data_IF_953487714098
#
_entry.id   IF_953487714098
#
_cell.length_a   1.000
_cell.length_b   1.000
_cell.length_c   1.000
_cell.angle_alpha   90.00
_cell.angle_beta   90.00
_cell.angle_gamma   90.00
#
_symmetry.space_group_name_H-M   'P 1'
#
loop_
_entity.id
_entity.type
_entity.pdbx_description
1 polymer ?
#
# COMPACT_ATOMS: atom_id res chain seq x y z
N UNK A 1 -21.31 45.45 12.77
CA UNK A 1 -20.05 44.32 13.61
C UNK A 1 -19.23 45.43 14.45
N UNK A 2 -19.50 44.87 15.46
CA UNK A 2 -18.05 45.43 16.71
C UNK A 2 -16.83 44.83 16.03
N UNK A 3 -16.05 45.47 16.32
CA UNK A 3 -14.50 45.22 16.00
C UNK A 3 -13.72 44.82 17.29
N UNK A 4 -13.98 43.42 17.34
CA UNK A 4 -13.14 43.26 18.77
C UNK A 4 -14.03 41.88 19.62
N UNK A 5 -13.44 40.08 18.67
CA UNK A 5 -13.89 38.93 19.20
C UNK A 5 -14.02 37.82 18.12
N UNK A 6 -13.22 36.78 18.07
CA UNK A 6 -12.78 35.88 17.93
C UNK A 6 -11.98 35.32 17.27
N UNK A 7 -10.73 36.02 16.57
CA UNK A 7 -9.96 34.56 15.91
C UNK A 7 -8.75 34.42 16.38
N UNK A 8 -8.30 33.33 16.96
CA UNK A 8 -7.40 32.69 17.04
C UNK A 8 -5.87 32.86 16.12
N UNK A 9 -4.56 33.49 16.59
CA UNK A 9 -4.00 33.19 15.74
C UNK A 9 -2.79 31.82 16.17
N UNK A 10 -2.42 31.06 14.75
CA UNK A 10 -1.91 29.93 15.10
C UNK A 10 -0.37 29.93 14.30
N UNK A 11 0.63 29.74 15.16
CA UNK A 11 1.91 29.64 13.88
C UNK A 11 2.22 28.09 13.57
N UNK A 12 2.97 28.66 12.40
CA UNK A 12 3.26 27.40 11.47
C UNK A 12 3.52 26.15 12.28
N UNK A 13 2.89 24.64 12.02
CA UNK A 13 3.27 24.32 12.76
C UNK A 13 2.65 23.37 14.37
N UNK A 14 2.02 24.85 14.76
CA UNK A 14 0.74 24.80 16.15
C UNK A 14 -0.20 23.46 15.47
N UNK A 15 -0.70 22.83 16.45
CA UNK A 15 -2.03 21.95 16.82
C UNK A 15 -3.25 22.69 16.83
N UNK A 16 -4.26 23.08 16.39
CA UNK A 16 -5.36 23.29 16.37
C UNK A 16 -6.13 22.61 17.21
N UNK A 17 -5.95 21.27 16.66
CA UNK A 17 -6.61 20.07 17.57
C UNK A 17 -6.28 19.17 17.32
N UNK A 18 -6.26 17.59 17.89
CA UNK A 18 -6.24 16.60 17.61
C UNK A 18 -7.39 15.41 17.20
N UNK A 19 -6.78 14.28 16.31
CA UNK A 19 -8.14 13.16 16.31
C UNK A 19 -8.50 12.77 17.93
N UNK A 20 -9.64 12.06 17.79
CA UNK A 20 -9.94 11.80 19.02
C UNK A 20 -10.40 12.70 20.11
N UNK A 21 -10.13 14.54 19.63
CA UNK A 21 -10.85 15.00 20.59
C UNK A 21 -11.72 15.50 20.72
N UNK A 22 -12.44 15.73 21.59
CA UNK A 22 -14.30 16.29 21.61
C UNK A 22 -14.48 17.55 21.24
N UNK A 23 -15.30 17.56 19.67
CA UNK A 23 -15.24 18.36 18.84
C UNK A 23 -16.29 19.56 19.34
N UNK A 24 -16.62 20.12 19.90
CA UNK A 24 -17.65 21.19 20.43
C UNK A 24 -17.86 22.51 19.63
N UNK A 25 -16.87 22.68 18.64
CA UNK A 25 -16.63 23.86 18.10
C UNK A 25 -16.17 23.60 16.19
N UNK A 26 -16.82 24.33 15.42
CA UNK A 26 -16.12 23.96 14.03
C UNK A 26 -15.04 25.54 14.27
N UNK A 27 -14.03 25.14 12.45
CA UNK A 27 -13.69 26.11 12.56
C UNK A 27 -13.51 26.92 10.98
N UNK A 28 -13.35 28.68 11.06
CA UNK A 28 -13.09 28.61 9.51
C UNK A 28 -11.90 29.96 9.21
N UNK A 29 -11.65 29.40 8.33
CA UNK A 29 -9.76 30.08 8.17
C UNK A 29 -10.03 31.33 7.79
N UNK A 30 -9.62 32.44 8.57
CA UNK A 30 -9.79 33.79 8.04
C UNK A 30 -8.83 34.38 7.07
N UNK A 31 -7.27 33.65 7.52
CA UNK A 31 -6.08 33.37 6.68
C UNK A 31 -5.24 32.64 6.86
N UNK A 32 -4.16 32.28 6.06
CA UNK A 32 -3.05 31.69 6.20
C UNK A 32 -4.07 30.13 5.64
N UNK A 33 -2.90 29.28 5.85
CA UNK A 33 -3.16 27.23 5.72
C UNK A 33 -3.41 26.24 6.57
N UNK A 34 -4.25 25.39 6.33
CA UNK A 34 -4.38 24.73 7.73
C UNK A 34 -4.32 23.05 7.17
N UNK A 35 -3.14 22.17 7.32
CA UNK A 35 -3.34 20.51 6.76
C UNK A 35 -4.10 19.98 7.93
N UNK A 36 -4.68 18.84 7.55
CA UNK A 36 -5.57 17.86 8.23
C UNK A 36 -4.40 16.66 8.03
N UNK A 37 -4.65 15.91 9.13
CA UNK A 37 -3.56 14.76 8.98
C UNK A 37 -4.63 14.18 9.60
N UNK A 38 -3.97 12.46 9.89
CA UNK A 38 -4.81 11.25 10.39
C UNK A 38 -3.71 10.50 10.50
N UNK A 39 -3.27 9.71 11.59
CA UNK A 39 -2.43 8.56 11.73
C UNK A 39 -3.03 7.26 11.15
N UNK A 40 -2.02 6.89 10.29
CA UNK A 40 -2.85 5.43 9.80
C UNK A 40 -1.64 4.51 10.26
N UNK A 41 -1.52 2.80 10.44
CA UNK A 41 -1.20 1.95 10.51
C UNK A 41 0.12 2.25 9.57
N UNK A 42 0.62 3.00 8.34
CA UNK A 42 1.39 2.90 7.79
C UNK A 42 2.25 4.81 7.86
N UNK A 43 1.71 5.20 8.93
CA UNK A 43 2.11 6.43 9.64
C UNK A 43 1.46 7.65 9.03
N UNK A 44 1.28 9.06 9.83
CA UNK A 44 0.63 10.48 9.18
C UNK A 44 0.32 10.44 7.80
N UNK A 45 -0.23 10.62 7.63
CA UNK A 45 -1.19 11.29 6.06
C UNK A 45 -1.84 12.21 5.97
N UNK A 46 -1.57 12.90 5.08
CA UNK A 46 -2.03 14.29 4.64
C UNK A 46 -3.48 14.04 4.15
N UNK A 47 -4.63 14.43 4.80
CA UNK A 47 -5.90 14.43 3.86
C UNK A 47 -6.69 15.16 3.25
N UNK A 48 -5.81 16.72 3.42
CA UNK A 48 -6.07 17.74 2.79
C UNK A 48 -5.49 18.97 3.34
N UNK A 49 -5.06 19.90 2.60
CA UNK A 49 -4.74 21.22 2.75
C UNK A 49 -6.06 22.32 2.78
N UNK A 50 -6.23 22.87 3.30
CA UNK A 50 -7.19 23.63 3.87
C UNK A 50 -6.24 25.73 3.44
N UNK A 51 -7.39 26.50 3.05
CA UNK A 51 -6.62 28.15 2.43
C UNK A 51 -8.13 28.85 3.11
N UNK A 52 -8.02 29.86 2.91
CA UNK A 52 -8.51 31.17 3.21
C UNK A 52 -9.84 30.69 2.99
N UNK A 53 -10.98 31.30 3.74
CA UNK A 53 -12.18 30.55 3.51
C UNK A 53 -12.96 29.13 3.79
N UNK A 54 -11.97 28.65 3.95
CA UNK A 54 -12.41 27.04 3.78
C UNK A 54 -13.15 26.67 5.47
N UNK A 55 -13.45 26.00 5.25
CA UNK A 55 -14.25 25.51 6.96
C UNK A 55 -13.49 24.03 7.21
N UNK A 56 -13.21 23.49 8.41
CA UNK A 56 -13.13 22.59 9.32
C UNK A 56 -13.40 21.89 10.60
N UNK A 57 -13.26 20.71 10.73
CA UNK A 57 -13.58 20.59 12.42
C UNK A 57 -15.37 20.43 12.42
N UNK A 58 -15.84 20.78 11.32
CA UNK A 58 -17.35 21.02 10.74
C UNK A 58 -18.45 19.57 11.62
N UNK A 59 -17.47 18.30 11.03
CA UNK A 59 -17.86 16.73 11.62
C UNK A 59 -18.53 16.57 12.70
N UNK A 60 -17.24 16.68 13.59
CA UNK A 60 -18.15 16.35 15.26
C UNK A 60 -18.90 17.32 15.86
N UNK A 61 -19.03 18.65 15.09
CA UNK A 61 -20.23 19.31 15.72
C UNK A 61 -21.59 19.03 15.09
N UNK A 62 -21.51 18.11 13.99
CA UNK A 62 -22.80 18.00 13.28
C UNK A 62 -23.62 16.08 13.94
N UNK A 63 -22.10 15.68 13.78
CA UNK A 63 -22.87 14.16 14.07
C UNK A 63 -22.23 13.54 15.44
N UNK A 64 -21.83 14.27 15.95
CA UNK A 64 -21.29 14.43 17.76
C UNK A 64 -19.96 13.14 18.18
N UNK A 65 -19.66 12.79 17.17
CA UNK A 65 -18.63 12.03 17.32
C UNK A 65 -17.40 12.61 17.78
N UNK A 66 -15.81 12.15 18.26
CA UNK A 66 -14.61 13.05 18.50
C UNK A 66 -13.87 13.48 16.82
N UNK A 67 -13.46 14.44 17.07
CA UNK A 67 -12.57 14.27 16.31
C UNK A 67 -11.93 13.33 15.09
N UNK A 68 -12.26 13.46 13.47
CA UNK A 68 -11.79 12.33 12.91
C UNK A 68 -10.40 12.68 12.04
N UNK A 69 -9.78 13.51 12.45
CA UNK A 69 -8.63 13.82 12.15
C UNK A 69 -7.75 15.12 13.19
N UNK A 70 -6.12 15.25 12.71
CA UNK A 70 -5.77 16.35 13.37
C UNK A 70 -6.09 17.72 12.43
N UNK A 71 -5.68 18.60 12.72
CA UNK A 71 -5.60 19.94 12.19
C UNK A 71 -4.72 20.70 13.12
N UNK A 72 -3.24 21.08 11.61
CA UNK A 72 -2.42 21.63 12.02
C UNK A 72 -2.09 22.94 11.06
N UNK A 73 -2.20 24.43 11.58
CA UNK A 73 -1.57 25.00 10.83
C UNK A 73 -0.39 24.80 10.02
N UNK A 74 -0.31 25.33 8.78
CA UNK A 74 1.00 25.50 7.89
C UNK A 74 1.95 26.12 7.77
N UNK A 75 1.54 27.37 8.00
CA UNK A 75 1.90 29.14 8.38
C UNK A 75 1.10 29.62 9.51
N UNK A 76 1.47 31.07 9.34
CA UNK A 76 0.42 31.91 10.43
C UNK A 76 -0.89 31.68 9.81
N UNK A 77 -1.56 31.21 10.76
CA UNK A 77 -2.86 31.07 10.55
C UNK A 77 -3.79 31.34 11.20
N UNK A 78 -4.67 32.28 10.62
CA UNK A 78 -6.09 33.07 12.03
C UNK A 78 -7.42 32.22 11.44
N UNK A 79 -7.62 32.20 12.81
CA UNK A 79 -8.68 31.04 12.69
C UNK A 79 -9.52 31.45 13.76
N UNK A 80 -10.80 31.22 13.15
CA UNK A 80 -12.40 31.54 14.02
C UNK A 80 -13.20 30.64 14.39
N UNK A 81 -13.17 30.60 15.82
CA UNK A 81 -13.61 29.46 16.69
C UNK A 81 -15.59 29.52 16.73
N UNK A 82 -16.07 28.71 15.79
CA UNK A 82 -17.74 28.59 15.82
C UNK A 82 -18.14 27.93 16.75
N UNK A 83 -19.25 28.28 17.77
CA UNK A 83 -19.75 26.90 18.24
C UNK A 83 -21.13 27.14 17.56
N UNK A 84 -21.42 25.95 18.06
CA UNK A 84 -23.13 25.60 17.65
C UNK A 84 -24.37 26.73 17.67
N UNK A 85 -24.19 27.77 18.86
CA UNK A 85 -25.26 28.81 18.89
C UNK A 85 -24.44 29.46 17.53
N UNK A 86 -23.43 30.47 17.70
CA UNK A 86 -22.57 31.02 16.63
C UNK A 86 -23.01 30.71 15.87
N UNK A 87 -23.12 29.69 15.38
CA UNK A 87 -23.33 28.60 13.74
C UNK A 87 -25.08 28.55 13.52
N UNK A 88 -25.80 28.18 14.15
CA UNK A 88 -27.38 28.81 13.73
C UNK A 88 -27.48 30.58 14.00
N UNK A 89 -26.85 31.43 15.02
CA UNK A 89 -26.85 32.79 14.38
C UNK A 89 -26.53 33.35 13.20
N UNK A 90 -25.68 32.81 12.52
CA UNK A 90 -24.85 33.17 11.73
C UNK A 90 -24.87 32.84 10.44
N UNK A 91 -25.97 31.13 10.17
CA UNK A 91 -27.00 30.89 9.39
C UNK A 91 -27.88 31.44 8.98
N UNK A 92 -28.48 32.10 10.03
CA UNK A 92 -29.97 32.96 9.64
C UNK A 92 -29.71 34.53 9.23
N UNK A 93 -28.41 34.75 9.97
CA UNK A 93 -28.00 36.21 9.15
C UNK A 93 -27.40 36.23 7.74
N UNK A 94 -26.70 34.99 7.27
CA UNK A 94 -25.92 34.54 6.19
C UNK A 94 -26.27 33.15 5.86
N UNK A 95 -27.56 33.13 4.77
CA UNK A 95 -27.34 31.52 4.51
C UNK A 95 -26.68 31.17 3.62
N UNK A 96 -25.92 31.77 2.75
CA UNK A 96 -24.81 31.72 2.37
C UNK A 96 -23.39 30.41 2.91
N UNK A 97 -23.73 30.58 4.53
CA UNK A 97 -22.61 29.83 4.88
C UNK A 97 -22.90 28.13 4.65
N UNK A 98 -24.22 28.03 4.67
CA UNK A 98 -24.75 26.44 4.37
C UNK A 98 -24.28 26.29 3.35
N UNK A 99 -24.03 26.79 1.74
CA UNK A 99 -24.05 26.26 0.56
C UNK A 99 -22.57 26.05 0.28
N UNK A 100 -21.51 27.06 1.45
CA UNK A 100 -19.97 26.71 1.30
C UNK A 100 -20.10 25.32 2.47
N UNK A 101 -20.33 24.95 3.58
CA UNK A 101 -20.34 23.61 4.16
C UNK A 101 -20.42 22.51 3.12
N UNK A 102 -21.84 22.61 2.63
CA UNK A 102 -22.48 21.69 1.14
C UNK A 102 -21.50 21.24 0.12
N UNK A 103 -21.07 22.57 -0.20
CA UNK A 103 -19.76 22.59 -1.41
C UNK A 103 -18.78 21.47 -0.73
N UNK A 104 -17.89 22.00 0.52
CA UNK A 104 -16.67 22.02 1.25
C UNK A 104 -16.98 20.05 1.36
N UNK A 105 -18.38 19.86 1.70
CA UNK A 105 -18.03 18.29 1.80
C UNK A 105 -18.55 17.54 0.97
N UNK A 106 -19.23 17.92 -0.17
CA UNK A 106 -19.30 17.85 -1.53
C UNK A 106 -18.12 17.17 -2.53
N UNK A 107 -17.09 18.03 -2.01
CA UNK A 107 -16.03 18.01 -2.85
C UNK A 107 -15.15 16.96 -1.74
N UNK A 108 -15.15 16.83 -0.39
CA UNK A 108 -14.52 15.73 0.04
C UNK A 108 -14.92 14.48 -0.33
N UNK A 109 -16.58 14.40 -0.54
CA UNK A 109 -16.90 13.00 -0.80
C UNK A 109 -16.68 12.77 -2.18
N UNK A 110 -16.51 13.38 -3.42
CA UNK A 110 -16.02 13.45 -4.78
C UNK A 110 -14.65 12.55 -4.26
N UNK A 111 -13.76 13.57 -4.01
CA UNK A 111 -11.97 13.12 -3.18
C UNK A 111 -12.09 11.99 -2.91
N UNK A 112 -12.94 11.46 -2.06
CA UNK A 112 -12.86 9.60 -1.12
C UNK A 112 -13.06 8.92 -1.96
N UNK A 113 -14.39 8.77 -2.79
CA UNK A 113 -14.99 8.55 -3.81
C UNK A 113 -13.62 7.74 -4.79
N UNK A 114 -13.22 9.26 -5.58
CA UNK A 114 -11.74 8.81 -6.49
C UNK A 114 -10.68 8.22 -5.70
N UNK A 115 -10.73 8.26 -4.25
CA UNK A 115 -9.49 7.26 -3.47
C UNK A 115 -10.04 6.04 -3.85
N UNK A 116 -11.53 5.76 -3.22
CA UNK A 116 -11.75 4.61 -2.95
C UNK A 116 -11.61 4.30 -4.23
N UNK A 117 -11.99 4.57 -5.59
CA UNK A 117 -12.07 3.62 -6.93
C UNK A 117 -10.87 3.27 -7.83
N UNK A 118 -9.73 4.26 -7.18
CA UNK A 118 -8.24 3.69 -7.49
C UNK A 118 -7.40 2.39 -6.63
N UNK A 119 -8.27 1.98 -5.37
CA UNK A 119 -8.12 1.48 -4.54
C UNK A 119 -8.91 -0.07 -5.22
N UNK A 120 -10.27 0.17 -5.24
CA UNK A 120 -11.06 -1.00 -6.43
C UNK A 120 -10.48 -1.15 -7.51
N UNK A 121 -9.62 -0.16 -8.19
CA UNK A 121 -9.55 -0.74 -9.59
C UNK A 121 -8.18 -1.72 -9.44
N UNK A 122 -7.20 -1.21 -8.53
CA UNK A 122 -5.83 -1.45 -7.63
C UNK A 122 -5.98 -3.04 -7.47
N UNK A 123 -7.47 -3.43 -6.35
CA UNK A 123 -7.70 -4.64 -5.98
C UNK A 123 -8.74 -5.77 -6.96
N UNK A 124 -9.43 -4.81 -8.25
CA UNK A 124 -9.76 -5.85 -9.16
C UNK A 124 -8.73 -6.17 -10.07
N UNK A 125 -7.59 -5.74 -10.73
CA UNK A 125 -6.87 -6.21 -11.43
C UNK A 125 -5.94 -7.27 -10.82
N UNK A 126 -5.66 -6.95 -9.62
CA UNK A 126 -4.85 -7.67 -8.91
C UNK A 126 -5.26 -9.32 -8.51
N UNK A 127 -6.52 -9.10 -7.61
CA UNK A 127 -7.48 -10.13 -7.68
C UNK A 127 -8.13 -10.64 -8.71
N UNK A 128 -7.39 -11.59 -9.82
CA UNK A 128 -8.25 -12.51 -10.63
C UNK A 128 -7.43 -13.84 -9.59
N UNK A 129 -8.27 -15.16 -8.91
CA UNK A 129 -7.82 -16.04 -9.06
C UNK A 129 -7.10 -16.82 -9.81
N UNK A 130 -5.70 -16.64 -10.02
CA UNK A 130 -4.86 -17.60 -10.55
C UNK A 130 -4.45 -18.45 -9.99
N UNK A 131 -4.48 -19.58 -10.09
CA UNK A 131 -4.29 -20.81 -9.20
C UNK A 131 -2.68 -21.02 -9.84
N UNK A 132 -2.11 -20.36 -10.88
CA UNK A 132 -0.78 -20.64 -11.21
C UNK A 132 0.37 -19.30 -10.48
N UNK A 133 1.65 -19.97 -9.61
CA UNK A 133 2.12 -18.50 -8.76
C UNK A 133 2.79 -17.69 -10.31
N UNK A 134 3.15 -18.49 -11.48
CA UNK A 134 4.12 -18.15 -12.30
C UNK A 134 3.35 -16.45 -13.44
N UNK A 135 2.42 -17.32 -13.75
CA UNK A 135 1.21 -16.23 -14.16
C UNK A 135 0.94 -15.36 -13.20
N UNK A 136 0.24 -15.38 -11.84
CA UNK A 136 0.20 -14.35 -11.14
C UNK A 136 1.16 -13.22 -10.89
N UNK A 137 3.02 -13.69 -10.88
CA UNK A 137 3.79 -13.24 -10.82
C UNK A 137 3.77 -11.80 -12.06
N UNK A 138 3.82 -12.48 -13.42
CA UNK A 138 3.70 -12.02 -14.67
C UNK A 138 2.31 -10.37 -14.40
N UNK A 139 1.45 -10.87 -14.16
CA UNK A 139 -0.01 -9.92 -13.87
C UNK A 139 0.81 -9.13 -12.92
N UNK A 140 1.45 -9.39 -11.81
CA UNK A 140 2.00 -7.98 -10.97
C UNK A 140 3.11 -7.21 -11.32
N UNK A 141 4.14 -7.81 -12.36
CA UNK A 141 4.83 -7.25 -13.19
C UNK A 141 4.18 -6.50 -14.25
N UNK A 142 3.79 -6.98 -14.51
CA UNK A 142 3.07 -5.95 -16.01
C UNK A 142 2.04 -4.55 -14.97
N UNK A 143 1.50 -5.00 -13.80
CA UNK A 143 1.16 -3.87 -13.31
C UNK A 143 1.91 -2.82 -12.64
N UNK A 144 3.00 -3.21 -12.17
CA UNK A 144 4.27 -2.94 -11.26
C UNK A 144 4.73 -1.67 -12.64
N UNK A 145 5.00 -2.31 -14.15
CA UNK A 145 5.35 -1.66 -15.34
C UNK A 145 4.39 -0.41 -15.32
N UNK A 146 3.11 -0.73 -15.06
CA UNK A 146 1.94 0.55 -15.43
C UNK A 146 2.21 1.60 -14.77
N UNK A 147 2.60 1.03 -13.95
CA UNK A 147 2.77 2.26 -12.48
C UNK A 147 3.96 3.35 -12.47
N UNK A 148 5.08 2.51 -12.99
CA UNK A 148 6.50 3.57 -12.92
C UNK A 148 7.12 2.78 -14.19
N UNK A 149 7.47 3.86 -14.84
CA UNK A 149 8.25 3.78 -16.27
C UNK A 149 10.02 3.03 -15.82
N UNK A 150 9.88 1.40 -15.47
CA UNK A 150 11.11 1.48 -15.50
C UNK A 150 11.49 0.85 -16.97
N UNK A 151 13.07 0.64 -17.31
CA UNK A 151 13.90 0.04 -18.05
C UNK A 151 13.92 -1.29 -17.95
N UNK A 152 13.99 -1.93 -16.89
CA UNK A 152 14.27 -3.28 -16.34
C UNK A 152 13.16 -3.35 -15.05
N UNK A 153 12.73 -4.85 -14.75
CA UNK A 153 12.42 -5.09 -13.91
C UNK A 153 12.15 -6.79 -13.29
N UNK A 154 12.32 -7.13 -12.44
CA UNK A 154 11.66 -8.59 -11.88
C UNK A 154 10.98 -8.62 -10.58
N UNK A 155 10.13 -9.83 -10.36
CA UNK A 155 9.33 -10.28 -9.16
C UNK A 155 10.49 -12.13 -8.83
N UNK A 156 10.94 -11.49 -7.77
CA UNK A 156 11.67 -12.82 -7.35
C UNK A 156 10.77 -13.22 -6.56
N UNK A 157 11.00 -14.83 -5.84
CA UNK A 157 10.55 -15.29 -5.20
C UNK A 157 11.36 -16.29 -4.19
N UNK A 158 11.36 -16.38 -3.03
CA UNK A 158 12.64 -16.71 -2.31
C UNK A 158 11.83 -18.70 -1.87
N UNK A 159 12.85 -19.36 -2.57
CA UNK A 159 12.80 -20.16 -2.45
C UNK A 159 13.03 -20.94 -0.86
N UNK A 160 12.67 -21.51 -0.08
CA UNK A 160 12.79 -21.50 0.91
C UNK A 160 13.75 -23.04 1.04
N UNK A 161 13.94 -24.33 0.45
CA UNK A 161 14.66 -25.20 0.14
C UNK A 161 16.09 -24.86 -0.32
N UNK A 162 16.66 -24.19 -1.04
CA UNK A 162 17.70 -23.76 -1.72
C UNK A 162 18.28 -22.55 -0.83
N UNK A 163 17.46 -21.69 -0.32
CA UNK A 163 17.45 -20.07 0.18
C UNK A 163 17.75 -19.26 -0.62
N UNK A 164 17.46 -19.07 -1.84
CA UNK A 164 17.80 -18.68 -2.68
C UNK A 164 16.55 -17.78 -3.16
N UNK A 165 16.59 -16.38 -4.27
CA UNK A 165 15.43 -15.79 -4.87
C UNK A 165 15.94 -16.49 -6.15
N UNK A 166 13.95 -16.57 -6.63
CA UNK A 166 14.43 -17.13 -8.41
C UNK A 166 13.20 -16.13 -9.03
N UNK A 167 13.82 -15.70 -10.09
CA UNK A 167 13.01 -14.27 -11.46
C UNK A 167 11.41 -15.68 -11.31
N UNK A 168 10.44 -15.29 -10.82
CA UNK A 168 9.08 -15.93 -11.56
C UNK A 168 8.67 -15.01 -12.75
N UNK A 169 8.81 -13.46 -12.75
CA UNK A 169 8.59 -12.83 -13.86
C UNK A 169 9.79 -11.59 -14.16
N UNK A 170 9.79 -11.32 -14.98
CA UNK A 170 11.07 -10.43 -15.61
C UNK A 170 10.59 -9.54 -17.04
N UNK A 171 10.84 -8.27 -17.45
CA UNK A 171 11.03 -7.64 -18.50
C UNK A 171 12.53 -6.71 -18.48
N UNK A 172 12.62 -6.40 -19.78
CA UNK A 172 13.89 -5.74 -20.40
C UNK A 172 15.38 -6.81 -20.42
N UNK A 173 16.13 -6.77 -19.89
CA UNK A 173 17.65 -6.78 -19.93
C UNK A 173 17.72 -8.37 -18.86
N UNK A 174 16.54 -8.12 -17.71
CA UNK A 174 16.54 -9.37 -16.65
C UNK A 174 15.96 -10.71 -17.44
N UNK A 175 15.95 -10.72 -18.31
CA UNK A 175 15.16 -11.55 -19.39
C UNK A 175 15.42 -12.58 -19.16
N UNK A 176 16.47 -13.76 -18.50
CA UNK A 176 16.77 -15.19 -18.20
C UNK A 176 18.22 -14.80 -17.07
N UNK A 177 17.70 -15.72 -16.29
CA UNK A 177 18.38 -16.20 -15.27
C UNK A 177 17.77 -16.83 -14.17
N UNK A 178 18.17 -17.81 -13.17
CA UNK A 178 18.25 -17.74 -11.75
C UNK A 178 19.48 -16.46 -11.01
N UNK A 179 19.08 -15.68 -10.21
CA UNK A 179 19.81 -14.93 -9.33
C UNK A 179 20.27 -16.13 -8.43
N UNK A 180 21.88 -16.44 -8.12
CA UNK A 180 21.86 -17.04 -6.99
C UNK A 180 22.10 -15.65 -5.75
N UNK A 181 21.01 -15.48 -4.92
CA UNK A 181 21.04 -14.21 -4.44
C UNK A 181 20.35 -14.84 -3.18
N UNK A 182 21.26 -15.28 -2.36
CA UNK A 182 21.20 -15.92 -0.57
C UNK A 182 20.74 -14.45 0.32
N UNK A 183 19.74 -14.98 1.26
CA UNK A 183 19.44 -13.85 2.08
C UNK A 183 20.73 -13.00 2.20
N UNK A 184 20.82 -11.60 2.14
CA UNK A 184 21.65 -10.61 3.23
C UNK A 184 22.60 -10.43 2.34
N UNK A 185 23.07 -10.88 1.08
CA UNK A 185 23.74 -10.78 -0.30
C UNK A 185 22.94 -9.94 -1.25
N UNK A 186 23.68 -8.73 -1.87
CA UNK A 186 22.74 -7.85 -2.81
C UNK A 186 21.94 -6.90 -2.10
N UNK A 187 21.60 -5.99 -2.81
CA UNK A 187 20.33 -5.26 -2.40
C UNK A 187 18.97 -6.09 -2.55
N UNK A 188 18.86 -6.74 -3.34
CA UNK A 188 17.71 -7.33 -2.93
C UNK A 188 17.30 -8.53 -2.11
N UNK A 189 18.70 -9.17 -1.47
CA UNK A 189 19.10 -9.98 0.06
C UNK A 189 18.42 -8.96 0.83
N UNK A 190 19.25 -8.40 1.05
CA UNK A 190 19.38 -7.27 2.31
C UNK A 190 17.85 -7.03 2.54
N UNK A 191 17.19 -6.17 1.32
CA UNK A 191 15.64 -5.96 1.33
C UNK A 191 15.15 -7.42 1.55
N UNK A 192 15.10 -8.63 1.66
CA UNK A 192 14.50 -9.54 1.85
C UNK A 192 14.48 -10.06 3.31
N UNK A 193 16.01 -9.13 4.09
CA UNK A 193 16.37 -9.66 4.86
C UNK A 193 15.64 -8.64 5.87
N UNK A 194 15.72 -7.15 5.96
CA UNK A 194 15.13 -6.31 6.33
C UNK A 194 13.44 -6.01 6.21
N UNK A 195 13.18 -6.24 5.28
CA UNK A 195 11.60 -6.54 4.83
C UNK A 195 11.60 -4.82 4.40
N UNK A 196 12.63 -4.01 4.08
CA UNK A 196 12.52 -2.35 4.18
C UNK A 196 12.29 -2.26 2.66
N UNK A 197 11.26 -1.15 1.86
CA UNK A 197 11.40 -0.95 0.50
C UNK A 197 12.89 0.28 0.71
N UNK A 198 13.04 -0.40 -0.84
CA UNK A 198 14.43 0.96 -0.82
C UNK A 198 14.70 1.54 -2.28
N UNK A 199 14.76 2.99 -2.43
CA UNK A 199 15.41 3.84 -3.74
C UNK A 199 16.45 4.00 -3.16
N UNK A 200 17.06 3.17 -4.75
CA UNK A 200 18.61 3.17 -5.11
C UNK A 200 18.93 4.31 -5.99
N UNK A 201 18.89 5.99 -5.35
CA UNK A 201 19.53 6.82 -6.44
C UNK A 201 21.02 6.66 -7.13
N UNK A 202 21.76 5.65 -6.97
CA UNK A 202 23.13 5.71 -7.70
C UNK A 202 23.45 4.37 -7.39
N UNK A 203 23.24 3.18 -7.78
CA UNK A 203 23.53 1.55 -8.02
C UNK A 203 24.79 1.64 -7.91
N UNK A 204 25.70 2.44 -8.81
CA UNK A 204 27.23 2.30 -8.89
C UNK A 204 27.73 2.82 -7.63
N UNK A 205 27.42 3.61 -6.76
CA UNK A 205 27.81 4.06 -5.40
C UNK A 205 27.32 2.60 -4.27
N UNK A 206 26.35 1.93 -4.20
CA UNK A 206 26.17 1.05 -3.50
C UNK A 206 26.66 0.01 -3.23
N UNK A 207 27.72 -0.19 -1.95
CA UNK A 207 28.51 -1.42 -1.85
C UNK A 207 28.31 -2.72 -1.97
N UNK A 208 26.86 -3.06 -2.55
CA UNK A 208 26.08 -4.66 -2.03
C UNK A 208 26.06 -4.78 -3.72
N UNK A 209 25.98 -3.50 -4.42
CA UNK A 209 25.87 -4.12 -5.91
C UNK A 209 27.05 -4.37 -6.33
N UNK A 210 27.20 -5.93 -6.78
CA UNK A 210 28.20 -6.42 -7.69
C UNK A 210 28.62 -5.87 -8.64
N UNK A 211 29.46 -5.80 -9.28
CA UNK A 211 29.88 -5.42 -11.26
C UNK A 211 29.13 -6.36 -12.14
N UNK A 212 27.74 -5.96 -12.45
CA UNK A 212 27.21 -6.42 -13.57
C UNK A 212 27.64 -5.94 -14.72
N UNK A 213 27.16 -6.86 -16.05
CA UNK A 213 27.68 -6.53 -17.32
C UNK A 213 26.25 -5.67 -17.71
N UNK A 214 25.01 -5.53 -17.10
CA UNK A 214 23.92 -4.52 -16.79
C UNK A 214 24.05 -3.27 -16.28
N UNK A 215 24.00 -2.12 -17.49
CA UNK A 215 24.11 -0.51 -17.05
C UNK A 215 22.22 -0.40 -16.45
N UNK A 216 22.89 -0.54 -15.29
CA UNK A 216 21.80 -0.27 -13.68
C UNK A 216 22.61 1.47 -13.12
N UNK A 217 21.72 2.50 -13.30
CA UNK A 217 21.80 3.74 -12.69
C UNK A 217 21.31 4.01 -11.09
N UNK A 218 20.12 3.61 -11.52
CA UNK A 218 19.26 3.42 -10.26
C UNK A 218 18.42 2.57 -10.15
N UNK A 219 17.41 1.92 -8.75
CA UNK A 219 16.95 1.15 -8.73
C UNK A 219 16.12 1.49 -7.57
N UNK A 220 14.37 1.08 -7.91
CA UNK A 220 13.77 0.43 -6.41
C UNK A 220 13.78 -0.97 -6.16
N UNK A 221 13.32 -1.28 -5.11
CA UNK A 221 13.48 -3.08 -4.30
C UNK A 221 12.67 -3.28 -3.29
N UNK A 222 11.68 -3.70 -3.49
CA UNK A 222 10.38 -3.36 -2.83
C UNK A 222 10.27 -4.82 -2.44
N UNK A 223 10.02 -5.00 -0.72
CA UNK A 223 9.45 -6.76 -0.24
C UNK A 223 8.26 -6.80 -0.60
N UNK A 224 7.85 -8.38 -0.72
CA UNK A 224 6.27 -8.73 -0.95
C UNK A 224 6.24 -9.44 0.57
N UNK A 225 5.72 -8.80 1.61
CA UNK A 225 5.41 -9.03 2.81
C UNK A 225 4.17 -9.70 3.48
N UNK A 226 4.10 -10.55 3.50
CA UNK A 226 2.95 -11.64 4.75
C UNK A 226 3.12 -11.44 5.98
N UNK A 227 2.18 -11.79 7.09
CA UNK A 227 2.12 -11.78 8.36
C UNK A 227 3.52 -12.15 9.39
N UNK A 228 3.76 -13.33 8.74
CA UNK A 228 5.45 -13.97 9.61
C UNK A 228 5.99 -13.92 8.78
N UNK A 229 6.26 -13.55 6.97
CA UNK A 229 7.68 -13.33 6.45
C UNK A 229 7.28 -12.70 5.25
N UNK A 230 8.84 -12.38 4.61
CA UNK A 230 8.67 -11.75 3.10
C UNK A 230 8.71 -13.25 2.20
N UNK A 231 7.76 -12.71 1.02
CA UNK A 231 8.15 -13.74 0.13
C UNK A 231 8.75 -13.86 -1.01
N UNK A 232 9.44 -12.45 -1.04
CA UNK A 232 10.10 -11.99 -2.16
C UNK A 232 10.28 -10.53 -2.36
N UNK A 233 10.70 -10.55 -3.49
CA UNK A 233 10.81 -8.68 -3.94
C UNK A 233 10.54 -8.54 -5.19
N UNK A 234 10.20 -7.27 -5.26
CA UNK A 234 10.18 -6.53 -6.82
C UNK A 234 11.25 -5.75 -7.15
N UNK A 235 11.79 -5.64 -8.28
CA UNK A 235 12.88 -4.68 -8.72
C UNK A 235 12.23 -3.99 -9.22
N UNK A 236 12.18 -2.71 -9.50
CA UNK A 236 12.51 -1.94 -10.86
C UNK A 236 13.65 -1.04 -10.82
N UNK A 237 14.22 -0.99 -12.45
CA UNK A 237 15.19 -0.35 -12.50
C UNK A 237 15.67 0.13 -13.48
N UNK A 238 16.49 1.10 -13.57
CA UNK A 238 16.65 1.81 -15.03
C UNK A 238 18.29 2.50 -15.27
N UNK A 239 18.81 2.65 -16.14
CA UNK A 239 19.92 2.71 -16.62
C UNK A 239 20.72 4.63 -16.44
N UNK A 240 19.60 5.44 -15.72
CA UNK A 240 20.08 6.61 -15.51
C UNK A 240 19.98 6.74 -14.28
N UNK A 241 21.02 7.51 -13.42
CA UNK A 241 20.79 7.64 -12.23
C UNK A 241 19.72 8.67 -11.48
N UNK A 242 19.51 8.95 -10.49
CA UNK A 242 18.36 9.47 -10.32
C UNK A 242 17.02 10.07 -10.57
N UNK A 243 16.64 8.67 -11.01
CA UNK A 243 15.30 8.57 -12.19
C UNK A 243 14.19 8.51 -11.39
N UNK A 244 14.09 7.39 -10.22
CA UNK A 244 13.15 7.13 -9.21
C UNK A 244 12.38 8.35 -8.52
N UNK A 245 11.24 8.70 -7.67
CA UNK A 245 11.68 9.38 -7.02
C UNK A 245 10.35 8.74 -5.92
N UNK A 246 10.26 9.10 -4.75
CA UNK A 246 9.61 8.82 -3.72
C UNK A 246 8.48 8.78 -4.04
N UNK A 247 7.79 9.30 -4.67
CA UNK A 247 6.16 8.80 -5.00
C UNK A 247 6.55 7.49 -5.91
N UNK A 248 6.95 7.43 -6.89
CA UNK A 248 6.93 6.30 -7.40
C UNK A 248 7.34 5.32 -6.39
N UNK A 249 8.38 5.50 -5.58
CA UNK A 249 8.58 4.14 -4.29
C UNK A 249 7.04 3.71 -3.46
N UNK A 250 6.60 5.22 -3.06
CA UNK A 250 4.54 4.95 -2.65
C UNK A 250 4.51 4.58 -3.75
N UNK A 251 4.14 4.72 -4.51
CA UNK A 251 3.36 3.93 -5.66
C UNK A 251 3.25 2.19 -5.59
N UNK A 252 4.83 1.84 -5.90
CA UNK A 252 5.49 0.53 -5.73
C UNK A 252 5.21 -0.37 -4.45
N UNK A 253 5.16 0.58 -2.92
CA UNK A 253 4.73 -0.07 -1.71
C UNK A 253 3.32 -0.46 -1.66
N UNK A 254 2.64 0.40 -2.34
CA UNK A 254 1.06 0.35 -2.59
C UNK A 254 0.72 -1.33 -2.94
N UNK A 255 1.23 -1.26 -4.39
CA UNK A 255 1.46 -2.12 -4.78
C UNK A 255 1.46 -3.99 -4.58
N UNK A 256 2.65 -3.72 -3.82
CA UNK A 256 3.67 -4.99 -3.00
C UNK A 256 2.70 -5.59 -2.33
N UNK A 257 1.49 -4.39 -1.42
CA UNK A 257 0.73 -5.20 0.17
C UNK A 257 -0.08 -5.87 -1.00
N UNK A 258 -1.07 -5.88 -2.24
CA UNK A 258 -2.09 -6.53 -2.70
C UNK A 258 -0.90 -7.62 -3.67
N UNK A 259 0.03 -7.21 -4.09
CA UNK A 259 0.53 -8.57 -4.98
C UNK A 259 1.09 -9.47 -3.92
N UNK A 260 1.51 -9.23 -2.25
CA UNK A 260 1.57 -10.27 -1.14
C UNK A 260 0.41 -11.15 -1.17
N UNK A 261 -0.58 -10.35 -1.13
CA UNK A 261 -2.10 -10.88 -0.78
C UNK A 261 -2.07 -11.79 -2.16
N UNK A 262 -1.92 -11.55 -3.26
CA UNK A 262 -2.35 -12.54 -4.39
C UNK A 262 -1.59 -13.49 -4.01
N UNK A 263 0.01 -13.46 -4.25
CA UNK A 263 0.64 -14.82 -4.30
C UNK A 263 0.24 -15.48 -3.02
N UNK A 264 0.50 -14.94 -1.77
CA UNK A 264 -0.26 -15.73 -0.75
C UNK A 264 -1.61 -16.67 -1.19
N UNK A 265 -2.35 -16.21 -2.02
CA UNK A 265 -3.39 -16.99 -2.24
C UNK A 265 -3.20 -17.98 -3.44
N UNK A 266 -2.38 -17.86 -4.40
CA UNK A 266 -1.86 -18.59 -5.32
C UNK A 266 -1.05 -19.34 -4.81
N UNK A 267 0.28 -19.18 -3.85
CA UNK A 267 0.94 -20.19 -3.03
C UNK A 267 0.14 -21.73 -1.84
N UNK A 268 -0.98 -20.85 -1.46
CA UNK A 268 -1.60 -21.82 -0.67
C UNK A 268 -2.19 -22.47 -1.76
N UNK A 269 -2.98 -21.90 -2.36
CA UNK A 269 -3.25 -23.00 -3.28
C UNK A 269 -3.22 -24.62 -4.26
N UNK A 270 -1.38 -23.95 -4.55
CA UNK A 270 -0.85 -24.88 -4.99
C UNK A 270 -0.19 -25.71 -3.71
N UNK A 271 -0.43 -25.67 -2.23
CA UNK A 271 0.34 -26.36 -1.35
C UNK A 271 -0.97 -27.51 -1.10
N UNK A 272 -2.60 -26.70 -1.15
CA UNK A 272 -3.69 -27.22 -1.09
C UNK A 272 -3.58 -28.34 -1.70
N UNK A 273 -3.33 -28.00 -3.43
CA UNK A 273 -3.71 -29.57 -4.31
C UNK A 273 -2.35 -30.19 -3.66
N UNK A 274 -1.28 -30.10 -3.67
CA UNK A 274 -0.10 -31.03 -3.56
C UNK A 274 -0.47 -31.65 -2.21
N UNK A 275 -1.23 -31.38 -1.20
CA UNK A 275 -1.82 -31.82 -0.23
C UNK A 275 -2.99 -33.01 -0.43
N UNK A 276 -3.50 -32.82 -1.84
CA UNK A 276 -5.04 -33.40 -1.50
C UNK A 276 -4.06 -34.66 -2.95
N UNK A 277 -3.13 -33.88 -3.23
CA UNK A 277 -2.80 -35.39 -4.68
C UNK A 277 -1.78 -36.68 -4.21
N UNK A 278 -1.30 -36.03 -2.73
CA UNK A 278 -0.54 -36.74 -1.67
C UNK A 278 -1.21 -38.07 -1.29
N UNK A 279 -2.58 -37.08 -0.48
CA UNK A 279 -3.98 -38.18 0.09
C UNK A 279 -4.32 -38.89 -0.94
N UNK A 280 -4.67 -38.72 -1.99
CA UNK A 280 -5.03 -39.29 -2.92
C UNK A 280 -3.57 -40.96 -3.73
N UNK A 281 -2.57 -40.40 -3.59
CA UNK A 281 -1.42 -41.57 -3.98
C UNK A 281 -1.35 -42.60 -2.78
N UNK A 282 -1.52 -42.18 -1.56
CA UNK A 282 -2.00 -43.26 -0.72
C UNK A 282 -3.01 -44.30 -0.18
N UNK A 283 -4.17 -43.39 -0.68
CA UNK A 283 -5.47 -44.35 -0.84
C UNK A 283 -5.54 -45.13 -2.01
N UNK A 284 -4.77 -44.78 -3.08
CA UNK A 284 -4.44 -45.70 -4.52
C UNK A 284 -3.45 -46.83 -3.69
N UNK A 285 -2.75 -46.10 -3.34
CA UNK A 285 -1.99 -47.43 -2.90
C UNK A 285 -2.45 -48.65 -1.91
N UNK A 286 -3.29 -47.83 -1.30
CA UNK A 286 -3.84 -48.95 -0.10
C UNK A 286 -4.62 -49.89 -0.51
N UNK A 287 -5.61 -49.31 -1.55
CA UNK A 287 -6.40 -49.92 -2.26
C UNK A 287 -5.68 -51.02 -3.25
N UNK A 288 -4.62 -50.69 -4.08
CA UNK A 288 -3.55 -51.60 -4.66
C UNK A 288 -3.41 -53.17 -3.64
N UNK A 289 -3.05 -52.46 -2.74
CA UNK A 289 -2.35 -53.71 -1.79
C UNK A 289 -3.44 -54.41 -0.80
N UNK A 290 -4.61 -53.96 -0.58
CA UNK A 290 -5.51 -54.24 -0.42
C UNK A 290 -6.55 -55.13 -1.61
N UNK A 291 -5.97 -54.77 -2.83
CA UNK A 291 -6.80 -55.86 -3.65
C UNK A 291 -5.41 -57.36 -4.06
N UNK A 292 -4.11 -56.71 -3.78
CA UNK A 292 -3.29 -57.83 -3.87
C UNK A 292 -3.60 -58.89 -3.04
N UNK A 293 -3.71 -58.61 -1.33
CA UNK A 293 -3.86 -59.69 -0.97
C UNK A 293 -5.20 -60.17 -0.40
N UNK A 294 -6.11 -59.96 -1.84
CA UNK A 294 -7.59 -60.50 -2.23
C UNK A 294 -6.80 -61.62 -3.11
N UNK A 295 -6.18 -61.45 -3.66
CA UNK A 295 -5.70 -62.00 -5.26
C UNK A 295 -4.74 -63.58 -4.36
N UNK A 296 -4.09 -63.25 -3.60
CA UNK A 296 -3.37 -64.37 -2.73
C UNK A 296 -3.97 -64.89 -1.89
N UNK A 297 -5.22 -64.97 -1.02
CA UNK A 297 -6.21 -65.43 -0.30
C UNK A 297 -6.85 -66.29 -0.60
N UNK A 298 -7.12 -66.26 -2.75
CA UNK A 298 -7.95 -67.30 -3.38
C UNK A 298 -7.40 -68.69 -3.04
N UNK A 299 -8.58 -69.73 -2.41
CA UNK A 299 -7.88 -71.05 -2.40
C UNK A 299 -7.65 -71.23 -3.54
N UNK A 300 -6.32 -72.24 -3.81
CA UNK A 300 -6.32 -73.00 -5.20
C UNK A 300 -7.60 -74.46 -5.12
N UNK A 301 -8.44 -73.96 -6.07
CA UNK A 301 -9.49 -74.91 -6.26
C UNK A 301 -8.99 -76.28 -7.63
N UNK A 302 -8.79 -77.36 -6.65
CA UNK A 302 -8.41 -78.80 -7.31
C UNK A 302 -9.26 -79.13 -7.82
#
# INVERSE_FOLDING_TARGET
>A
MEKGELGKNYAGGEIIFREGEKGEVMYAIQSGKVKITKFTPSGEITIATLQEGDIFGEMALFDRLPRSANAVALDEARVLSIDKKKLFTTINRDPTLVFKILESMSQRIRSLNEELAKLRDAKAKVVKICPDVKVTCGMILDQAKSLVKAANGSLMLLDNREKTLVIMAAFGIEREGKADLRKGYGIAGDVLKTGRAELINSVREDKRFENSQIEIGSMLCIPLKCDTHVLGVINMSHPAENYFSLDDLSMMNTLSFYASLALQNALNFVNLKNATDGILKHATMLNEYAAGMYQESQPFTL
#
